data_IF_886516070299
#
_entry.id   IF_886516070299
#
_cell.length_a   1.000
_cell.length_b   1.000
_cell.length_c   1.000
_cell.angle_alpha   90.00
_cell.angle_beta   90.00
_cell.angle_gamma   90.00
#
_symmetry.space_group_name_H-M   'P 1'
#
loop_
_entity.id
_entity.type
_entity.pdbx_description
1 polymer ?
#
# COMPACT_ATOMS: atom_id res chain seq x y z
N UNK A 1 2.54 -9.16 4.94
CA UNK A 1 1.68 -8.23 4.10
C UNK A 1 2.64 -7.74 3.42
N UNK A 2 1.94 -8.43 1.80
CA UNK A 2 3.14 -7.42 0.60
C UNK A 2 2.20 -6.74 0.13
N UNK A 3 3.04 -4.96 -0.51
CA UNK A 3 2.39 -5.28 -1.70
C UNK A 3 3.18 -5.32 -2.69
N UNK A 4 2.92 -5.22 -3.97
CA UNK A 4 3.99 -5.17 -5.42
C UNK A 4 3.25 -4.25 -6.21
N UNK A 5 4.46 -3.68 -6.70
CA UNK A 5 4.28 -3.24 -8.27
C UNK A 5 4.64 -4.40 -9.25
N UNK A 6 3.69 -3.65 -10.03
CA UNK A 6 3.42 -4.71 -11.52
C UNK A 6 3.72 -4.12 -12.72
N UNK A 7 5.10 -4.60 -13.40
CA UNK A 7 4.58 -3.54 -14.70
C UNK A 7 4.22 -4.55 -16.12
N UNK A 8 3.85 -3.96 -17.22
CA UNK A 8 3.66 -5.19 -18.37
C UNK A 8 4.59 -4.97 -18.94
N UNK A 9 5.41 -5.71 -19.91
CA UNK A 9 6.41 -5.19 -20.67
C UNK A 9 6.37 -5.86 -22.10
N UNK A 10 5.19 -6.48 -22.10
CA UNK A 10 4.72 -6.49 -23.17
C UNK A 10 4.12 -7.74 -23.74
N UNK A 11 3.81 -8.24 -25.04
CA UNK A 11 3.23 -10.02 -25.31
C UNK A 11 4.33 -10.14 -26.46
N UNK A 12 4.15 -11.45 -27.24
CA UNK A 12 4.25 -11.95 -28.43
C UNK A 12 3.92 -11.37 -29.61
N UNK A 13 3.08 -10.57 -29.48
CA UNK A 13 2.29 -10.03 -30.65
C UNK A 13 2.42 -8.68 -30.50
N UNK A 14 3.36 -8.03 -29.64
CA UNK A 14 4.10 -6.54 -29.87
C UNK A 14 5.11 -6.78 -30.91
N UNK A 15 5.19 -6.10 -31.56
CA UNK A 15 5.96 -5.42 -32.44
C UNK A 15 7.65 -4.98 -31.67
N UNK A 16 7.20 -4.13 -30.82
CA UNK A 16 8.10 -3.41 -30.50
C UNK A 16 9.45 -4.18 -29.67
N UNK A 17 9.65 -5.46 -29.64
CA UNK A 17 11.02 -6.16 -29.60
C UNK A 17 11.46 -6.62 -28.48
N UNK A 18 10.78 -5.44 -26.93
CA UNK A 18 10.96 -6.28 -25.96
C UNK A 18 10.66 -7.23 -24.95
N UNK A 19 9.25 -7.70 -25.46
CA UNK A 19 8.89 -9.20 -25.17
C UNK A 19 10.50 -10.61 -25.32
N UNK A 20 10.42 -10.28 -26.51
CA UNK A 20 11.73 -11.60 -26.96
C UNK A 20 13.08 -10.96 -25.98
N UNK A 21 13.07 -10.20 -25.84
CA UNK A 21 14.53 -9.46 -24.86
C UNK A 21 14.20 -9.84 -23.85
N UNK A 22 13.37 -9.70 -23.06
CA UNK A 22 13.38 -9.83 -21.57
C UNK A 22 13.04 -11.56 -21.65
N UNK A 23 11.98 -11.86 -22.32
CA UNK A 23 11.65 -13.87 -22.43
C UNK A 23 13.17 -14.53 -22.31
N UNK A 24 14.24 -13.71 -22.98
CA UNK A 24 15.65 -14.20 -23.19
C UNK A 24 16.35 -13.76 -21.79
N UNK A 25 16.45 -12.91 -21.63
CA UNK A 25 17.39 -12.37 -20.07
C UNK A 25 16.69 -13.28 -18.70
N UNK A 26 15.19 -13.18 -19.13
CA UNK A 26 14.71 -14.30 -18.03
C UNK A 26 14.73 -15.99 -18.20
N UNK A 27 15.56 -16.51 -19.40
CA UNK A 27 15.60 -17.31 -19.38
C UNK A 27 14.46 -18.29 -19.93
N UNK A 28 13.68 -18.28 -20.26
CA UNK A 28 12.17 -18.46 -20.61
C UNK A 28 12.44 -18.74 -22.11
N UNK A 29 13.58 -18.39 -23.45
CA UNK A 29 13.13 -18.59 -24.57
C UNK A 29 12.78 -20.02 -25.35
N UNK A 30 13.19 -20.83 -24.67
CA UNK A 30 13.20 -21.77 -24.82
C UNK A 30 11.76 -22.90 -24.54
N UNK A 31 11.09 -22.09 -23.69
CA UNK A 31 9.52 -22.43 -23.10
C UNK A 31 8.63 -22.71 -24.17
N UNK A 32 7.71 -23.21 -24.00
CA UNK A 32 6.69 -23.16 -25.23
C UNK A 32 6.13 -22.03 -24.65
N UNK A 33 5.60 -20.85 -26.30
CA UNK A 33 4.56 -19.85 -26.20
C UNK A 33 3.51 -20.22 -26.95
N UNK A 34 2.02 -19.88 -26.30
CA UNK A 34 0.91 -19.73 -26.89
C UNK A 34 0.32 -18.75 -27.85
N UNK A 35 -0.34 -19.08 -28.43
CA UNK A 35 -0.87 -18.21 -29.38
C UNK A 35 -0.49 -16.37 -28.76
N UNK A 36 -1.07 -16.36 -27.42
CA UNK A 36 -1.22 -15.57 -26.66
C UNK A 36 -0.06 -15.20 -25.38
N UNK A 37 0.98 -14.92 -25.63
CA UNK A 37 1.94 -14.96 -24.36
C UNK A 37 2.16 -13.19 -23.47
N UNK A 38 1.87 -12.89 -22.59
CA UNK A 38 2.77 -12.10 -22.73
C UNK A 38 3.57 -11.91 -21.21
N UNK A 39 4.41 -10.92 -20.55
CA UNK A 39 5.45 -11.02 -19.49
C UNK A 39 4.88 -9.65 -18.62
N UNK A 40 4.78 -9.82 -17.34
CA UNK A 40 4.34 -9.08 -16.48
C UNK A 40 5.85 -9.35 -15.36
N UNK A 41 6.49 -8.06 -15.17
CA UNK A 41 7.24 -7.94 -13.90
C UNK A 41 6.82 -7.14 -12.61
N UNK A 42 6.82 -8.49 -11.85
CA UNK A 42 6.68 -7.97 -10.40
C UNK A 42 7.85 -7.79 -9.25
N UNK A 43 7.44 -6.54 -8.70
CA UNK A 43 8.39 -6.28 -7.40
C UNK A 43 7.66 -6.13 -6.62
N UNK A 44 8.18 -6.34 -5.53
CA UNK A 44 7.97 -6.44 -4.18
C UNK A 44 8.39 -5.04 -3.56
N UNK A 45 7.83 -4.05 -3.14
CA UNK A 45 7.51 -2.82 -3.28
C UNK A 45 7.12 -2.29 -1.16
N UNK A 46 6.24 -3.01 -1.08
CA UNK A 46 6.06 -2.85 0.24
C UNK A 46 5.94 -3.92 1.31
N UNK A 47 6.34 -3.69 2.72
CA UNK A 47 6.10 -5.09 3.59
C UNK A 47 5.43 -4.71 4.73
N UNK A 48 4.49 -5.23 5.40
CA UNK A 48 3.89 -4.71 6.81
C UNK A 48 3.79 -6.25 7.81
N UNK A 49 4.03 -6.04 8.86
CA UNK A 49 4.51 -6.86 9.96
C UNK A 49 3.23 -6.26 10.96
N UNK A 50 2.01 -7.37 11.23
CA UNK A 50 1.28 -7.33 12.32
C UNK A 50 0.42 -5.21 12.04
N UNK A 51 0.14 -4.96 10.78
CA UNK A 51 -0.57 -3.87 10.61
C UNK A 51 -2.10 -4.66 10.20
N UNK A 52 -2.16 -4.51 11.45
CA UNK A 52 -3.90 -5.24 10.48
C UNK A 52 -5.18 -3.80 11.01
N UNK A 53 -5.03 -2.56 11.00
CA UNK A 53 -5.15 -1.53 10.37
C UNK A 53 -5.22 -1.10 9.13
N UNK A 54 -4.23 -1.28 8.77
CA UNK A 54 -4.01 -1.21 7.27
C UNK A 54 -4.45 -2.55 6.61
N UNK A 55 -4.20 -3.56 6.74
CA UNK A 55 -4.51 -4.67 6.31
C UNK A 55 -6.24 -4.70 5.98
N UNK A 56 -6.79 -4.55 7.53
CA UNK A 56 -8.77 -4.59 7.70
C UNK A 56 -9.28 -3.06 6.46
N UNK A 57 -8.36 -2.25 6.89
CA UNK A 57 -8.87 -1.06 5.86
C UNK A 57 -8.85 -1.89 4.24
N UNK A 58 -7.58 -2.30 3.66
CA UNK A 58 -7.32 -3.10 2.15
C UNK A 58 -8.22 -3.68 1.79
N UNK A 59 -8.97 -5.01 3.05
CA UNK A 59 -9.56 -6.04 2.73
C UNK A 59 -10.93 -5.21 2.46
N UNK A 60 -11.65 -4.37 3.53
CA UNK A 60 -12.83 -3.79 3.49
C UNK A 60 -12.90 -3.07 2.40
N UNK A 61 -12.31 -1.93 1.77
CA UNK A 61 -12.53 -1.52 0.67
C UNK A 61 -12.08 -1.88 -0.57
N UNK A 62 -11.43 -2.76 -0.94
CA UNK A 62 -10.34 -2.85 -2.34
C UNK A 62 -10.69 -4.73 -2.59
N UNK A 63 -11.28 -5.34 -1.54
CA UNK A 63 -10.98 -6.90 -0.92
C UNK A 63 -12.57 -6.81 -1.06
N UNK A 64 -13.49 -6.15 -0.92
CA UNK A 64 -15.08 -6.72 -0.73
C UNK A 64 -15.44 -7.37 0.65
N UNK A 65 -14.40 -7.01 1.48
CA UNK A 65 -14.40 -7.45 2.79
C UNK A 65 -14.14 -9.12 2.87
N UNK A 66 -13.53 -9.45 1.98
CA UNK A 66 -13.18 -10.80 2.16
C UNK A 66 -12.16 -11.32 2.07
N UNK A 67 -11.43 -11.83 3.26
CA UNK A 67 -9.88 -12.15 4.06
C UNK A 67 -9.82 -13.81 3.88
N UNK A 68 -9.37 -13.77 2.51
CA UNK A 68 -8.69 -15.20 2.76
C UNK A 68 -7.43 -15.46 1.83
N UNK A 69 -6.45 -14.80 1.67
CA UNK A 69 -5.01 -14.70 1.11
C UNK A 69 -5.14 -14.10 -0.27
N UNK A 70 -6.28 -13.95 -0.70
CA UNK A 70 -6.27 -13.49 -2.00
C UNK A 70 -5.85 -12.19 -1.99
N UNK A 71 -5.35 -12.34 -3.37
CA UNK A 71 -4.76 -10.99 -4.09
C UNK A 71 -5.98 -9.77 -4.44
N UNK A 72 -5.45 -8.87 -3.99
CA UNK A 72 -6.22 -7.32 -4.16
C UNK A 72 -5.48 -6.82 -4.95
N UNK A 73 -6.43 -6.14 -6.20
CA UNK A 73 -5.86 -5.40 -7.00
C UNK A 73 -5.82 -4.02 -6.59
N UNK A 74 -5.19 -2.64 -6.12
CA UNK A 74 -4.84 -1.51 -5.91
C UNK A 74 -5.29 -0.49 -7.05
N UNK A 75 -5.61 0.32 -7.09
CA UNK A 75 -5.72 1.40 -8.16
C UNK A 75 -4.38 2.45 -7.14
N UNK A 76 -4.48 3.29 -8.07
CA UNK A 76 -3.66 5.06 -7.26
C UNK A 76 -4.64 5.77 -6.59
N UNK A 77 -5.58 5.64 -6.87
CA UNK A 77 -6.64 6.33 -5.97
C UNK A 77 -7.16 5.43 -4.97
N UNK A 78 -7.00 4.28 -4.43
CA UNK A 78 -7.01 3.27 -3.63
C UNK A 78 -5.52 3.54 -2.62
N UNK A 79 -4.77 3.44 -3.14
CA UNK A 79 -3.35 4.05 -2.44
C UNK A 79 -2.98 5.26 -1.97
N UNK A 80 -3.57 6.05 -2.56
CA UNK A 80 -4.10 7.97 -2.23
C UNK A 80 -5.03 7.94 -0.83
N UNK A 81 -6.18 7.41 -1.25
CA UNK A 81 -6.74 7.47 -0.52
C UNK A 81 -6.32 6.26 1.31
N UNK A 82 -5.81 5.29 0.99
CA UNK A 82 -4.86 4.64 2.00
C UNK A 82 -4.11 5.49 2.88
N UNK A 83 -3.36 6.78 1.77
CA UNK A 83 -2.57 7.24 2.44
C UNK A 83 -3.17 8.23 3.26
N UNK A 84 -4.41 8.73 2.87
CA UNK A 84 -4.80 9.88 3.38
C UNK A 84 -5.19 9.78 4.77
N UNK A 85 -5.95 8.71 5.04
CA UNK A 85 -6.41 7.70 6.17
C UNK A 85 -5.18 7.66 6.69
N UNK A 86 -4.19 7.61 6.56
CA UNK A 86 -3.21 7.47 7.58
C UNK A 86 -2.78 8.27 8.19
N UNK A 87 -2.35 9.25 7.66
CA UNK A 87 -2.44 11.07 7.66
C UNK A 87 -3.71 11.45 8.78
N UNK A 88 -4.81 11.35 8.72
CA UNK A 88 -6.01 11.60 9.49
C UNK A 88 -5.50 10.30 11.13
N UNK A 89 -5.93 9.12 10.92
CA UNK A 89 -5.23 8.38 12.27
C UNK A 89 -3.71 8.99 12.35
N UNK A 90 -2.86 9.26 11.98
CA UNK A 90 -1.74 10.02 12.73
C UNK A 90 -2.00 11.10 12.98
N UNK A 91 -2.51 12.11 12.99
CA UNK A 91 -3.81 13.18 13.59
C UNK A 91 -3.97 13.34 14.95
N UNK A 92 -4.03 11.79 15.50
CA UNK A 92 -4.57 11.82 16.93
C UNK A 92 -3.57 12.83 18.07
N UNK A 93 -4.93 13.68 18.31
CA UNK A 93 -4.37 14.50 19.62
C UNK A 93 -3.86 13.81 20.61
N UNK A 94 -4.09 12.63 20.80
CA UNK A 94 -3.59 11.63 22.21
C UNK A 94 -2.42 11.40 22.40
N UNK A 95 -1.74 11.69 20.64
CA UNK A 95 -0.44 10.30 20.13
C UNK A 95 0.29 10.57 21.13
N UNK A 96 1.41 9.79 21.75
CA UNK A 96 2.70 9.99 22.57
C UNK A 96 3.66 9.61 21.39
N UNK A 97 3.50 8.97 20.58
CA UNK A 97 4.21 9.04 19.01
C UNK A 97 4.87 10.18 18.16
N UNK A 98 6.42 9.86 18.26
CA UNK A 98 7.12 10.72 17.70
C UNK A 98 7.52 10.77 16.22
N UNK A 99 7.15 11.56 14.87
CA UNK A 99 7.26 11.02 13.76
C UNK A 99 8.94 11.02 12.80
N UNK A 100 9.34 10.71 13.01
CA UNK A 100 11.25 10.70 12.63
C UNK A 100 10.88 10.94 10.82
N UNK A 101 10.14 10.52 10.42
CA UNK A 101 10.39 11.09 8.68
C UNK A 101 9.81 12.38 8.27
N UNK A 102 10.41 13.63 8.28
CA UNK A 102 10.31 14.72 8.04
C UNK A 102 8.73 14.79 6.41
N UNK A 103 9.39 14.10 5.92
CA UNK A 103 7.85 14.44 5.13
C UNK A 103 6.83 13.54 5.37
N UNK A 104 6.48 13.28 5.97
CA UNK A 104 5.49 12.79 6.20
C UNK A 104 5.07 13.39 7.65
N UNK A 105 5.85 14.27 8.30
CA UNK A 105 6.09 15.53 9.30
C UNK A 105 4.93 16.49 8.55
N UNK A 106 5.66 16.73 7.71
CA UNK A 106 4.71 18.11 7.08
C UNK A 106 3.92 17.80 5.91
N UNK A 107 3.42 16.46 5.69
CA UNK A 107 2.07 15.82 5.34
C UNK A 107 1.07 16.36 6.48
N UNK A 108 1.64 16.10 7.34
CA UNK A 108 0.65 15.93 8.86
C UNK A 108 0.16 17.40 9.19
N UNK A 109 1.51 18.56 9.16
CA UNK A 109 1.24 19.56 9.26
C UNK A 109 -0.05 20.33 8.30
N UNK A 110 0.41 19.76 7.17
CA UNK A 110 -0.21 19.98 5.82
C UNK A 110 -1.75 19.79 6.17
N UNK A 111 -2.27 18.64 7.08
CA UNK A 111 -3.64 18.19 6.81
C UNK A 111 -4.43 18.85 8.34
N UNK A 112 -3.41 19.14 9.01
CA UNK A 112 -3.69 19.89 10.54
C UNK A 112 -4.52 21.37 10.06
N UNK A 113 -3.38 22.09 9.21
CA UNK A 113 -3.60 23.43 8.85
C UNK A 113 -4.69 23.86 7.90
N UNK A 114 -5.59 22.26 7.02
CA UNK A 114 -6.93 22.46 6.25
C UNK A 114 -7.84 22.17 6.86
N UNK A 115 -7.57 21.61 8.40
CA UNK A 115 -9.00 21.72 9.48
C UNK A 115 -9.23 23.35 9.65
N UNK A 116 -10.93 23.16 9.65
CA UNK A 116 -11.26 24.28 9.85
C UNK A 116 -11.49 24.38 11.63
N UNK A 117 -11.02 23.39 12.37
CA UNK A 117 -11.47 23.31 13.77
C UNK A 117 -10.11 22.34 14.57
N UNK A 118 -9.78 22.90 15.47
CA UNK A 118 -8.78 21.69 15.97
C UNK A 118 -9.44 20.52 16.63
N UNK A 119 -8.32 19.57 16.31
CA UNK A 119 -8.60 18.07 17.00
C UNK A 119 -8.47 18.37 18.29
N UNK A 120 -9.19 17.71 19.02
CA UNK A 120 -9.49 17.18 19.86
C UNK A 120 -9.28 15.92 20.54
N UNK A 121 -9.63 15.43 21.85
CA UNK A 121 -9.44 14.02 22.06
C UNK A 121 -10.67 13.27 21.79
N UNK A 122 -11.91 14.41 22.56
CA UNK A 122 -13.48 14.19 21.86
C UNK A 122 -13.97 14.04 21.22
N UNK A 123 -12.98 15.28 20.10
CA UNK A 123 -13.79 15.07 18.80
C UNK A 123 -13.11 14.10 17.56
N UNK A 124 -11.94 13.86 18.17
CA UNK A 124 -10.72 12.64 17.46
C UNK A 124 -11.62 11.45 16.83
N UNK A 125 -11.61 11.02 15.53
CA UNK A 125 -12.46 9.48 15.15
C UNK A 125 -11.74 9.23 14.47
N UNK A 126 -10.79 8.06 14.85
CA UNK A 126 -9.44 7.60 14.17
C UNK A 126 -10.33 6.70 12.88
N UNK A 127 -10.03 7.15 11.91
CA UNK A 127 -10.41 6.11 10.79
C UNK A 127 -10.06 5.03 10.30
N UNK A 128 -8.92 4.50 10.98
CA UNK A 128 -8.12 3.15 11.27
C UNK A 128 -8.15 2.73 11.93
N UNK A 129 -9.07 2.17 12.78
CA UNK A 129 -8.65 1.62 14.28
C UNK A 129 -8.19 0.40 14.01
N UNK A 130 -7.37 -0.57 14.73
CA UNK A 130 -6.77 -1.53 15.29
C UNK A 130 -7.91 -2.73 15.31
N UNK A 131 -7.54 -3.54 14.62
CA UNK A 131 -8.59 -5.01 14.93
C UNK A 131 -7.72 -6.04 15.50
N UNK A 132 -8.07 -6.46 16.89
CA UNK A 132 -7.97 -8.01 17.02
C UNK A 132 -7.55 -8.96 16.49
N UNK A 133 -6.71 -9.64 16.34
CA UNK A 133 -6.66 -10.57 15.60
C UNK A 133 -5.01 -11.43 15.53
N UNK A 134 -5.10 -12.52 15.96
CA UNK A 134 -3.81 -13.96 16.28
C UNK A 134 -2.98 -13.34 15.72
N UNK A 135 -2.91 -13.48 14.42
CA UNK A 135 -2.06 -12.90 13.54
C UNK A 135 -1.34 -11.78 13.47
N UNK A 136 -2.42 -10.48 13.44
CA UNK A 136 -2.57 -9.15 13.06
C UNK A 136 -1.86 -8.36 14.44
N UNK A 137 -1.69 -8.61 15.30
CA UNK A 137 -1.21 -8.03 16.65
C UNK A 137 -2.79 -7.47 17.61
N UNK A 138 -2.25 -6.60 18.76
CA UNK A 138 -3.49 -6.12 19.44
C UNK A 138 -4.38 -4.94 18.97
N UNK A 139 -5.28 -4.71 19.41
CA UNK A 139 -6.15 -3.16 19.18
C UNK A 139 -5.63 -2.30 19.95
N UNK A 140 -4.68 -2.24 20.58
CA UNK A 140 -3.85 -0.63 20.97
C UNK A 140 -3.25 0.05 19.87
N UNK A 141 -3.17 1.56 20.40
CA UNK A 141 -2.60 2.26 19.84
C UNK A 141 -0.91 2.72 20.24
N UNK A 142 -0.32 1.72 19.85
CA UNK A 142 0.86 1.21 20.20
C UNK A 142 2.04 2.33 19.42
N UNK A 143 3.21 2.47 19.44
CA UNK A 143 4.31 3.20 18.77
C UNK A 143 4.48 2.11 17.59
N UNK A 144 3.89 0.72 18.13
CA UNK A 144 4.53 0.13 16.70
C UNK A 144 3.26 0.20 15.39
N UNK A 145 1.77 0.51 15.80
CA UNK A 145 0.82 0.87 15.00
C UNK A 145 1.42 2.29 14.20
N UNK A 146 1.76 3.45 15.11
CA UNK A 146 1.77 5.05 14.42
C UNK A 146 3.09 4.55 13.74
N UNK A 147 4.18 3.90 13.65
CA UNK A 147 5.02 3.53 12.67
C UNK A 147 4.45 2.79 11.46
N UNK A 148 3.59 2.20 11.36
CA UNK A 148 3.24 1.14 10.67
C UNK A 148 2.39 2.35 9.75
N UNK A 149 1.45 3.59 10.62
CA UNK A 149 0.94 4.85 9.78
C UNK A 149 1.87 5.68 8.99
N UNK A 150 3.06 5.69 9.80
CA UNK A 150 4.00 6.52 9.20
C UNK A 150 5.01 6.05 7.80
N UNK A 151 5.44 4.33 8.42
CA UNK A 151 5.88 4.01 7.17
C UNK A 151 4.69 3.73 5.25
N UNK A 152 3.44 3.96 5.75
CA UNK A 152 2.25 3.53 4.84
C UNK A 152 2.62 4.84 3.87
N UNK A 153 2.44 5.90 4.76
CA UNK A 153 2.35 7.44 4.00
C UNK A 153 3.88 7.58 3.64
N UNK A 154 4.59 7.36 3.46
CA UNK A 154 6.12 7.05 3.28
C UNK A 154 6.54 6.39 1.65
N UNK A 155 6.01 5.33 2.05
CA UNK A 155 5.83 4.21 0.85
C UNK A 155 5.11 4.80 -0.13
N UNK A 156 3.64 5.10 0.23
CA UNK A 156 2.75 5.95 -1.36
C UNK A 156 3.48 6.66 -1.97
N UNK A 157 3.60 7.47 -0.63
CA UNK A 157 3.77 8.78 -1.73
C UNK A 157 5.17 8.85 -2.52
N UNK A 158 6.18 7.51 -2.38
CA UNK A 158 7.72 7.73 -2.98
C UNK A 158 6.98 6.96 -4.04
N UNK A 159 5.89 5.72 -4.13
CA UNK A 159 5.28 5.37 -5.03
C UNK A 159 4.55 6.11 -6.24
N UNK A 160 3.79 7.04 -5.72
CA UNK A 160 3.28 8.21 -6.31
C UNK A 160 3.95 8.93 -6.60
N UNK A 161 4.64 9.51 -6.57
CA UNK A 161 5.82 10.36 -6.98
C UNK A 161 6.74 9.69 -8.45
N UNK A 162 6.94 8.56 -8.16
CA UNK A 162 7.40 8.01 -9.13
C UNK A 162 6.68 8.19 -10.56
N UNK A 163 7.56 8.47 -11.62
CA UNK A 163 6.48 8.78 -13.22
C UNK A 163 6.25 7.06 -13.61
N UNK A 164 5.18 6.31 -13.59
CA UNK A 164 4.85 4.81 -13.73
C UNK A 164 3.94 4.63 -14.77
N UNK A 165 3.86 3.34 -15.24
CA UNK A 165 2.38 2.99 -15.74
C UNK A 165 2.67 1.77 -14.83
N UNK A 166 2.30 1.71 -13.43
CA UNK A 166 2.64 0.40 -12.44
C UNK A 166 0.72 -0.04 -12.10
N UNK A 167 0.88 -1.06 -12.06
CA UNK A 167 -0.41 -1.82 -11.29
C UNK A 167 -0.11 -2.38 -10.00
N UNK A 168 -0.56 -2.18 -8.52
CA UNK A 168 -0.41 -2.61 -7.71
C UNK A 168 -1.39 -3.92 -7.43
N UNK A 169 -0.65 -4.68 -6.79
CA UNK A 169 -1.06 -5.72 -5.66
C UNK A 169 -1.00 -5.98 -4.67
N UNK A 170 -1.81 -6.14 -3.67
CA UNK A 170 -1.95 -6.82 -2.20
C UNK A 170 -2.22 -8.01 -1.77
N UNK A 171 -1.48 -8.79 -1.30
CA UNK A 171 -1.26 -9.70 -0.60
C UNK A 171 -1.11 -10.19 1.06
N UNK A 172 -2.03 -10.50 1.57
CA UNK A 172 -2.03 -11.11 2.87
C UNK A 172 -1.36 -12.89 2.54
N UNK A 173 -0.43 -13.15 4.00
CA UNK A 173 -0.65 -14.22 4.17
C UNK A 173 -0.11 -14.94 5.75
N UNK A 174 -0.66 -15.45 6.20
CA UNK A 174 -0.68 -15.93 7.99
C UNK A 174 -0.77 -17.29 7.91
#
# INVERSE_FOLDING_TARGET
MYLYAEKYMGSNTDKTGSYAEIKNLAGLKDLPTPDFSSIIVKSMVGYWRKANAIHGWIVNKCGEGVDNCQVIYLSDEDLLNLRSECIKALANPSREYQIENQKVFYQLCDYLNSLETELTPDTFQNPLPPVDGFFFGGSDLTDHYYYQLEYTIDLITSLLESDHELGFSYQASW
#
